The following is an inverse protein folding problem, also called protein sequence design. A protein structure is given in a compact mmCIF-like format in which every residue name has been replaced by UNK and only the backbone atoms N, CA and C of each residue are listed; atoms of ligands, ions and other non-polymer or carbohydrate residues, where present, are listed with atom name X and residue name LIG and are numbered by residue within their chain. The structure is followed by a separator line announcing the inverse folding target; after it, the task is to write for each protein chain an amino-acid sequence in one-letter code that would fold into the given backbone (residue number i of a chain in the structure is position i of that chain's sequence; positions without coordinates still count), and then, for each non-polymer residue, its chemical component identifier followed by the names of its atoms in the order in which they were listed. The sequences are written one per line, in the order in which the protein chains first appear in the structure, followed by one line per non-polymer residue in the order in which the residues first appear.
data_IF_274207088992
#
_entry.id   IF_274207088992
#
_cell.length_a   1.000
_cell.length_b   1.000
_cell.length_c   1.000
_cell.angle_alpha   90.00
_cell.angle_beta   90.00
_cell.angle_gamma   90.00
#
_symmetry.space_group_name_H-M   'P 1'
#
loop_
_entity.id
_entity.type
_entity.pdbx_description
1 polymer ?
#
# COMPACT_ATOMS: atom_id res chain seq x y z
N UNK A 1 0.95 6.64 -0.40
CA UNK A 1 1.67 5.61 -0.82
C UNK A 1 3.09 5.66 -0.58
N UNK A 2 3.90 5.35 0.51
CA UNK A 2 4.95 5.97 1.42
C UNK A 2 6.20 4.57 1.73
N UNK A 3 5.40 3.64 1.25
CA UNK A 3 6.09 2.36 1.79
C UNK A 3 7.29 1.96 0.73
N UNK A 4 7.91 3.05 -0.56
CA UNK A 4 9.18 2.60 -1.27
C UNK A 4 9.74 3.36 -1.12
N UNK A 5 9.66 4.34 -0.26
CA UNK A 5 11.01 4.96 0.33
C UNK A 5 12.33 4.72 0.86
N UNK A 6 12.82 3.46 0.17
CA UNK A 6 13.87 3.15 0.79
C UNK A 6 14.93 4.25 0.82
N UNK A 7 15.28 4.61 1.87
CA UNK A 7 16.73 4.87 2.86
C UNK A 7 17.67 4.97 1.43
N UNK A 8 17.76 6.34 1.31
CA UNK A 8 18.86 6.83 1.16
C UNK A 8 19.64 7.53 1.99
N UNK A 9 20.97 7.06 2.29
CA UNK A 9 22.30 7.24 3.40
C UNK A 9 21.81 5.90 4.33
N UNK A 10 22.30 4.83 3.77
CA UNK A 10 23.26 3.85 5.02
C UNK A 10 24.19 3.81 5.02
N UNK A 11 25.83 4.08 5.24
CA UNK A 11 26.97 4.04 4.49
C UNK A 11 27.73 2.92 5.19
N UNK A 12 27.35 2.29 5.14
CA UNK A 12 27.79 1.12 5.66
C UNK A 12 27.28 -0.30 4.94
N UNK A 13 27.56 -0.43 3.64
CA UNK A 13 27.58 -1.70 3.29
C UNK A 13 29.17 -2.05 2.64
N UNK A 14 29.72 -3.48 2.57
CA UNK A 14 31.10 -4.03 2.54
C UNK A 14 30.87 -4.56 1.26
N UNK A 15 31.89 -4.15 0.74
CA UNK A 15 32.02 -4.67 -0.70
C UNK A 15 30.41 -4.37 -2.28
N UNK A 16 30.97 -3.55 -3.12
CA UNK A 16 29.78 -3.40 -3.90
C UNK A 16 29.29 -5.01 -4.74
N UNK A 17 28.34 -5.05 -4.45
CA UNK A 17 27.80 -6.16 -5.68
C UNK A 17 27.71 -6.38 -6.68
N UNK A 18 28.79 -5.31 -7.45
CA UNK A 18 29.20 -5.03 -8.49
C UNK A 18 30.44 -5.55 -8.44
N UNK A 19 31.42 -5.81 -7.05
CA UNK A 19 32.67 -6.30 -7.85
C UNK A 19 32.57 -7.81 -7.64
N UNK A 20 31.55 -8.40 -6.94
CA UNK A 20 30.94 -9.90 -6.73
C UNK A 20 30.48 -10.07 -7.93
N UNK A 21 29.81 -9.29 -9.44
CA UNK A 21 29.52 -9.38 -10.44
C UNK A 21 30.73 -9.63 -11.75
N UNK A 22 31.89 -8.75 -11.22
CA UNK A 22 32.74 -8.40 -11.94
C UNK A 22 33.90 -9.77 -12.03
N UNK A 23 34.03 -10.43 -11.14
CA UNK A 23 35.14 -11.68 -10.92
C UNK A 23 34.76 -13.31 -11.42
N UNK A 24 35.50 -13.37 -11.81
CA UNK A 24 34.98 -15.06 -12.30
C UNK A 24 34.42 -16.33 -11.16
N UNK A 25 33.60 -16.64 -11.70
CA UNK A 25 32.56 -17.32 -10.57
C UNK A 25 33.24 -18.56 -10.19
N UNK A 26 33.98 -18.81 -8.55
CA UNK A 26 33.73 -19.79 -7.69
C UNK A 26 32.47 -20.30 -7.10
N UNK A 27 33.00 -21.42 -6.57
CA UNK A 27 31.57 -22.03 -6.33
C UNK A 27 31.18 -21.20 -4.53
N UNK A 28 32.20 -20.73 -3.88
CA UNK A 28 32.19 -20.39 -2.59
C UNK A 28 32.05 -18.89 -3.14
N UNK A 29 32.19 -18.11 -4.04
CA UNK A 29 31.86 -17.05 -4.22
C UNK A 29 30.34 -16.62 -4.41
N UNK A 30 29.46 -17.72 -5.08
CA UNK A 30 28.00 -18.18 -5.79
C UNK A 30 27.46 -18.30 -4.05
N UNK A 31 28.33 -19.26 -3.56
CA UNK A 31 27.25 -19.50 -1.85
C UNK A 31 27.65 -17.99 -1.41
N UNK A 32 28.47 -17.04 -0.87
CA UNK A 32 28.46 -15.88 -0.31
C UNK A 32 27.33 -14.84 -0.88
N UNK A 33 27.48 -15.11 -2.28
CA UNK A 33 25.95 -13.88 -2.99
C UNK A 33 25.11 -14.58 -2.39
N UNK A 34 24.81 -15.78 -3.04
CA UNK A 34 23.44 -16.00 -2.36
C UNK A 34 22.77 -16.05 -0.78
N UNK A 35 23.90 -16.59 -0.04
CA UNK A 35 23.53 -15.80 1.26
C UNK A 35 22.96 -14.47 1.89
N UNK A 36 23.62 -13.42 1.24
CA UNK A 36 23.91 -12.19 1.12
C UNK A 36 22.33 -11.60 0.85
N UNK A 37 22.04 -12.40 -0.38
CA UNK A 37 20.67 -12.10 -1.41
C UNK A 37 19.95 -12.55 -0.35
N UNK A 38 20.03 -13.77 -0.10
CA UNK A 38 18.71 -14.29 1.10
C UNK A 38 18.52 -13.52 2.45
N UNK A 39 19.94 -13.26 3.01
CA UNK A 39 19.52 -11.87 4.06
C UNK A 39 18.66 -10.44 3.25
N UNK A 40 18.94 -10.12 2.73
CA UNK A 40 18.71 -9.07 1.92
C UNK A 40 17.04 -8.88 1.88
N UNK A 41 16.46 -10.25 1.71
CA UNK A 41 15.21 -10.32 0.85
C UNK A 41 14.43 -10.58 2.34
N UNK A 42 15.57 -11.86 3.58
CA UNK A 42 14.91 -11.57 4.77
C UNK A 42 14.25 -9.99 5.40
N UNK A 43 15.49 -9.33 5.39
CA UNK A 43 15.40 -7.75 5.61
C UNK A 43 14.46 -7.00 5.32
N UNK A 44 14.11 -7.52 4.22
CA UNK A 44 13.37 -6.60 3.29
C UNK A 44 11.59 -6.97 3.74
N UNK A 45 11.74 -8.56 3.84
CA UNK A 45 10.30 -8.87 4.13
C UNK A 45 10.19 -8.63 5.57
N UNK A 46 11.00 -8.50 6.26
CA UNK A 46 10.58 -8.10 7.83
C UNK A 46 10.37 -6.90 7.75
N UNK A 47 10.76 -5.54 7.22
CA UNK A 47 10.38 -4.46 7.44
C UNK A 47 9.67 -4.20 6.81
N UNK A 48 8.62 -4.57 5.29
CA UNK A 48 7.60 -4.62 4.38
C UNK A 48 6.13 -4.97 5.74
N UNK A 49 6.99 -6.45 6.17
CA UNK A 49 5.49 -7.12 6.79
C UNK A 49 5.23 -5.78 7.93
N UNK A 50 6.57 -5.51 8.93
CA UNK A 50 5.65 -4.59 9.77
C UNK A 50 5.09 -3.50 9.46
N UNK A 51 5.74 -2.91 8.86
CA UNK A 51 5.23 -1.75 8.34
C UNK A 51 3.35 -1.66 7.68
N UNK A 52 3.77 -2.61 7.09
CA UNK A 52 1.90 -3.63 6.33
C UNK A 52 1.10 -3.22 7.09
N UNK A 53 1.11 -3.90 8.42
CA UNK A 53 0.54 -4.00 9.53
C UNK A 53 0.57 -3.00 10.62
N UNK A 54 1.45 -1.72 10.61
CA UNK A 54 1.80 -0.76 11.44
C UNK A 54 -0.18 0.03 10.73
N UNK A 55 0.24 0.27 8.96
CA UNK A 55 -0.13 1.14 8.02
C UNK A 55 -1.18 0.44 7.91
N UNK A 56 -1.71 -0.83 8.11
CA UNK A 56 -3.20 -1.65 7.93
C UNK A 56 -3.99 -1.32 9.44
N UNK A 57 -3.24 -1.07 10.70
CA UNK A 57 -4.18 -0.42 12.03
C UNK A 57 -3.94 0.94 11.68
N UNK A 58 -3.21 1.82 10.67
CA UNK A 58 -3.58 3.17 10.98
C UNK A 58 -4.83 3.28 10.08
N UNK A 59 -5.24 2.43 8.89
CA UNK A 59 -6.30 2.57 8.12
C UNK A 59 -7.62 2.39 8.62
N UNK A 60 -7.71 0.98 9.64
CA UNK A 60 -8.94 0.53 10.35
C UNK A 60 -8.43 1.49 11.45
N UNK A 61 -8.08 2.56 12.01
CA UNK A 61 -8.10 3.07 13.26
C UNK A 61 -9.20 4.48 12.88
N UNK A 62 -10.32 4.34 12.40
CA UNK A 62 -11.33 4.82 12.33
C UNK A 62 -11.60 5.76 13.66
N UNK A 63 -11.06 6.75 14.13
CA UNK A 63 -11.38 7.38 15.14
C UNK A 63 -12.80 7.28 16.16
N UNK A 64 -13.68 7.08 15.01
CA UNK A 64 -15.53 7.15 15.24
C UNK A 64 -15.76 6.73 14.22
N UNK A 65 -16.42 5.49 14.38
CA UNK A 65 -17.40 4.89 13.29
C UNK A 65 -18.89 5.48 13.13
N UNK A 66 -19.03 6.72 14.19
CA UNK A 66 -20.30 7.15 14.44
C UNK A 66 -20.54 8.65 13.44
N UNK A 67 -18.73 8.85 12.93
CA UNK A 67 -19.34 10.41 12.29
C UNK A 67 -18.85 9.81 10.67
N UNK A 68 -19.44 9.32 9.91
CA UNK A 68 -19.12 9.52 8.22
C UNK A 68 -18.74 10.86 7.84
N UNK A 69 -17.62 11.23 7.40
CA UNK A 69 -17.61 12.41 6.84
C UNK A 69 -18.85 12.32 5.68
N UNK A 70 -19.12 13.65 5.80
CA UNK A 70 -19.93 13.74 4.32
C UNK A 70 -19.48 13.66 2.97
N UNK A 71 -19.72 13.06 2.35
CA UNK A 71 -19.38 12.88 0.91
C UNK A 71 -19.19 14.31 0.31
N UNK A 72 -18.26 14.58 -0.67
CA UNK A 72 -18.31 15.81 -1.52
C UNK A 72 -18.52 15.77 -2.88
N UNK A 73 -19.00 16.61 -3.50
CA UNK A 73 -19.20 16.14 -5.05
C UNK A 73 -17.63 16.40 -5.70
N UNK A 74 -17.09 15.34 -6.74
CA UNK A 74 -15.62 14.93 -7.00
C UNK A 74 -14.97 14.25 -6.09
N UNK A 75 -15.44 13.47 -4.82
CA UNK A 75 -14.88 12.32 -4.25
C UNK A 75 -15.08 10.78 -4.96
N UNK A 76 -13.60 10.36 -4.67
CA UNK A 76 -13.48 8.79 -5.53
C UNK A 76 -14.16 7.78 -4.09
N UNK A 77 -15.13 6.88 -4.49
CA UNK A 77 -16.01 6.36 -3.92
C UNK A 77 -16.04 4.90 -4.91
N UNK A 78 -16.00 3.96 -3.80
CA UNK A 78 -16.35 2.02 -4.51
C UNK A 78 -17.83 1.92 -4.29
N UNK A 79 -18.41 1.73 -4.90
CA UNK A 79 -19.66 1.65 -5.52
C UNK A 79 -19.89 -0.15 -5.29
N UNK A 80 -20.82 -0.72 -4.25
CA UNK A 80 -20.82 -1.70 -3.72
C UNK A 80 -21.88 -2.36 -5.11
N UNK A 81 -21.82 -3.92 -5.38
CA UNK A 81 -22.15 -4.74 -6.43
C UNK A 81 -22.16 -5.69 -5.21
N UNK A 82 -24.15 -6.43 -4.82
CA UNK A 82 -23.48 -7.59 -4.25
C UNK A 82 -23.50 -8.78 -5.52
N UNK A 83 -23.62 -8.41 -6.22
CA UNK A 83 -23.35 -10.07 -7.42
C UNK A 83 -21.92 -10.26 -7.21
N UNK A 84 -20.96 -9.00 -6.77
CA UNK A 84 -19.44 -9.40 -7.36
C UNK A 84 -18.62 -9.02 -5.78
N UNK A 85 -17.66 -9.72 -6.31
CA UNK A 85 -16.68 -9.62 -5.30
C UNK A 85 -15.82 -8.25 -4.61
N UNK A 86 -16.05 -8.04 -3.29
CA UNK A 86 -15.11 -6.94 -3.19
C UNK A 86 -14.08 -5.99 -3.88
N UNK A 87 -13.70 -6.91 -4.18
CA UNK A 87 -12.21 -6.94 -4.95
C UNK A 87 -12.49 -6.36 -6.76
N UNK A 88 -13.68 -6.71 -7.21
CA UNK A 88 -14.39 -6.17 -8.39
C UNK A 88 -15.49 -5.21 -8.20
N UNK A 89 -15.41 -4.56 -6.94
CA UNK A 89 -16.38 -3.28 -6.83
C UNK A 89 -15.76 -2.06 -7.64
N UNK A 90 -16.24 -1.22 -8.56
CA UNK A 90 -16.21 -0.10 -9.39
C UNK A 90 -15.84 1.27 -8.41
N UNK A 91 -15.02 1.74 -8.93
CA UNK A 91 -14.61 3.04 -8.22
C UNK A 91 -15.32 4.14 -9.61
N UNK A 92 -15.86 4.84 -8.38
CA UNK A 92 -16.94 5.82 -8.93
C UNK A 92 -16.99 6.90 -8.94
N UNK A 93 -17.08 7.88 -9.28
CA UNK A 93 -16.87 9.51 -8.42
C UNK A 93 -18.48 10.01 -8.31
N UNK A 94 -18.19 10.82 -7.18
CA UNK A 94 -19.93 11.26 -6.90
C UNK A 94 -19.91 12.73 -7.81
N UNK A 95 -21.18 12.75 -8.58
CA UNK A 95 -21.35 13.81 -9.45
C UNK A 95 -22.24 14.97 -8.84
N UNK A 96 -23.06 14.13 -7.72
CA UNK A 96 -24.25 14.96 -7.00
C UNK A 96 -24.63 14.29 -5.29
N UNK A 97 -24.85 16.02 -4.31
CA UNK A 97 -25.45 14.96 -3.29
C UNK A 97 -26.88 15.12 -3.34
N UNK A 98 -27.80 14.58 -2.90
CA UNK A 98 -29.32 14.26 -2.81
C UNK A 98 -29.50 14.58 -1.14
N UNK A 99 -29.80 15.73 -0.81
CA UNK A 99 -30.27 16.03 0.28
C UNK A 99 -31.35 15.29 0.66
N UNK A 100 -31.93 14.91 2.36
CA UNK A 100 -32.98 14.67 2.15
C UNK A 100 -33.84 15.52 2.81
N UNK A 101 -35.12 15.48 3.68
CA UNK A 101 -35.83 16.30 4.64
C UNK A 101 -35.18 17.01 5.18
N UNK A 102 -34.64 16.45 6.37
CA UNK A 102 -33.62 16.63 7.07
C UNK A 102 -32.84 17.65 6.51
N UNK A 103 -32.25 17.81 5.59
CA UNK A 103 -31.24 18.79 5.38
C UNK A 103 -29.75 17.61 5.39
N UNK A 104 -29.94 16.33 5.41
CA UNK A 104 -28.63 15.48 5.56
C UNK A 104 -28.85 14.53 4.35
N UNK A 105 -27.45 14.25 3.62
CA UNK A 105 -27.14 14.17 2.34
C UNK A 105 -27.11 12.22 2.71
N UNK A 106 -28.14 11.33 2.37
CA UNK A 106 -27.63 10.10 2.19
C UNK A 106 -27.85 9.73 0.95
N UNK A 107 -27.83 10.11 -0.10
CA UNK A 107 -28.06 9.42 -1.66
C UNK A 107 -26.83 10.45 -2.18
N UNK A 108 -26.58 9.72 -3.02
CA UNK A 108 -25.22 10.29 -3.94
C UNK A 108 -25.18 9.09 -5.04
N UNK A 109 -25.25 10.39 -6.20
CA UNK A 109 -25.52 10.10 -7.68
C UNK A 109 -23.74 9.61 -8.12
N UNK A 110 -23.33 8.79 -8.59
CA UNK A 110 -22.02 8.59 -8.97
C UNK A 110 -22.16 8.39 -10.85
N UNK A 111 -21.24 8.91 -11.32
CA UNK A 111 -20.88 8.25 -12.68
C UNK A 111 -19.85 7.49 -12.76
N UNK A 112 -19.61 6.34 -13.73
CA UNK A 112 -18.83 5.09 -14.38
C UNK A 112 -18.25 5.83 -15.17
#
# INVERSE_FOLDING_TARGET
MHFLNFGQNQPTYPVTFAEILKNASTKSSLLKRNKYQQLHLKQLWHRWKKQYLLDLRTAHSVKNPETHPELKVDDVVLVEENTKNKFLWKLGKIERTLPGRDNKTRCYESKD
#
